data_IF_966382498594
#
_entry.id   IF_966382498594
#
_cell.length_a   1.000
_cell.length_b   1.000
_cell.length_c   1.000
_cell.angle_alpha   90.00
_cell.angle_beta   90.00
_cell.angle_gamma   90.00
#
_symmetry.space_group_name_H-M   'P 1'
#
loop_
_entity.id
_entity.type
_entity.pdbx_description
1 polymer ?
#
# COMPACT_ATOMS: atom_id res chain seq x y z
N UNK A 1 7.93 9.82 5.53
CA UNK A 1 7.46 9.90 3.81
C UNK A 1 8.59 8.66 3.33
N UNK A 2 7.94 8.04 2.56
CA UNK A 2 8.36 6.59 1.80
C UNK A 2 8.49 7.02 0.70
N UNK A 3 9.47 7.88 0.02
CA UNK A 3 9.82 7.80 -1.15
C UNK A 3 10.39 6.89 -1.81
N UNK A 4 8.97 5.89 -2.40
CA UNK A 4 9.53 4.77 -2.98
C UNK A 4 8.72 5.20 -4.62
N UNK A 5 9.15 5.44 -5.53
CA UNK A 5 8.62 5.51 -6.87
C UNK A 5 8.02 4.97 -7.77
N UNK A 6 6.41 4.79 -6.49
CA UNK A 6 5.52 3.34 -7.19
C UNK A 6 5.47 3.05 -8.86
N UNK A 7 5.90 4.18 -9.46
CA UNK A 7 5.45 4.15 -11.00
C UNK A 7 6.87 3.26 -11.73
N UNK A 8 8.02 3.84 -11.05
CA UNK A 8 9.37 2.88 -11.55
C UNK A 8 9.28 1.63 -11.20
N UNK A 9 9.32 1.55 -9.97
CA UNK A 9 8.87 0.57 -9.72
C UNK A 9 8.21 -1.14 -10.45
N UNK A 10 6.84 -0.17 -10.81
CA UNK A 10 5.98 -0.69 -11.68
C UNK A 10 6.86 -1.36 -13.03
N UNK A 11 7.42 -0.18 -13.30
CA UNK A 11 8.28 -0.73 -14.82
C UNK A 11 9.52 -1.77 -14.77
N UNK A 12 9.62 -2.00 -13.70
CA UNK A 12 11.31 -2.75 -13.41
C UNK A 12 10.77 -4.27 -13.34
N UNK A 13 9.71 -4.88 -13.19
CA UNK A 13 9.60 -6.48 -13.79
C UNK A 13 8.70 -6.63 -12.60
N UNK A 14 8.09 -8.52 -12.89
CA UNK A 14 7.36 -8.84 -12.15
C UNK A 14 7.81 -9.25 -10.53
N UNK A 15 9.01 -9.42 -10.60
CA UNK A 15 9.25 -9.91 -8.97
C UNK A 15 8.99 -8.90 -8.20
N UNK A 16 9.76 -7.55 -8.77
CA UNK A 16 10.00 -6.50 -7.66
C UNK A 16 8.19 -6.15 -7.62
N UNK A 17 6.83 -6.10 -8.54
CA UNK A 17 5.68 -5.83 -8.57
C UNK A 17 5.28 -7.14 -6.80
N UNK A 18 5.35 -8.38 -6.97
CA UNK A 18 4.87 -8.84 -6.12
C UNK A 18 5.65 -8.86 -4.98
N UNK A 19 6.58 -8.45 -4.16
CA UNK A 19 7.55 -7.90 -3.52
C UNK A 19 6.41 -6.42 -2.78
N UNK A 20 6.07 -5.51 -3.84
CA UNK A 20 5.77 -4.24 -3.46
C UNK A 20 4.09 -4.57 -2.99
N UNK A 21 3.63 -5.75 -3.52
CA UNK A 21 2.19 -5.61 -3.42
C UNK A 21 1.85 -6.31 -1.68
N UNK A 22 3.28 -7.56 -2.25
CA UNK A 22 2.73 -7.64 -0.26
C UNK A 22 3.07 -6.64 1.16
N UNK A 23 4.07 -5.68 0.51
CA UNK A 23 4.30 -4.57 1.35
C UNK A 23 2.76 -3.75 1.57
N UNK A 24 2.36 -3.38 0.52
CA UNK A 24 1.12 -2.59 0.58
C UNK A 24 0.09 -3.45 1.54
N UNK A 25 0.02 -4.72 1.21
CA UNK A 25 -1.36 -5.28 1.92
C UNK A 25 -0.77 -5.70 3.56
N UNK A 26 0.46 -5.60 3.98
CA UNK A 26 0.93 -5.69 5.13
C UNK A 26 0.48 -4.06 5.56
N UNK A 27 0.64 -3.21 5.09
CA UNK A 27 0.76 -2.11 5.64
C UNK A 27 -0.89 -1.86 5.86
N UNK A 28 -2.08 -2.09 4.83
CA UNK A 28 -2.83 -2.44 4.42
C UNK A 28 -3.92 -2.56 5.60
N UNK A 29 -3.31 -4.01 6.31
CA UNK A 29 -4.38 -4.74 7.61
C UNK A 29 -3.27 -4.03 8.31
N UNK A 30 -2.34 -3.34 8.67
CA UNK A 30 -1.76 -2.49 9.78
C UNK A 30 -2.72 -1.13 9.71
N UNK A 31 -3.29 -0.66 9.32
CA UNK A 31 -3.76 0.39 9.06
C UNK A 31 -5.29 0.20 9.65
N UNK A 32 -5.86 -0.54 8.92
CA UNK A 32 -7.09 -1.34 9.29
C UNK A 32 -7.43 -1.99 10.69
N UNK A 33 -6.39 -2.20 11.28
CA UNK A 33 -6.15 -2.73 12.56
C UNK A 33 -6.22 -1.27 13.17
N UNK A 34 -5.36 -0.37 13.24
CA UNK A 34 -5.28 1.09 13.94
C UNK A 34 -7.31 1.76 13.56
N UNK A 35 -7.71 1.76 12.77
CA UNK A 35 -8.89 1.69 12.50
C UNK A 35 -9.91 1.27 12.93
N UNK A 36 -9.59 0.02 13.34
CA UNK A 36 -10.88 -1.12 14.27
C UNK A 36 -10.47 -0.49 15.64
N UNK A 37 -9.21 -0.12 16.18
CA UNK A 37 -8.84 -0.09 17.42
C UNK A 37 -9.03 1.22 17.85
N UNK A 38 -9.67 2.38 16.55
CA UNK A 38 -9.60 3.58 17.24
C UNK A 38 -8.24 4.12 17.36
N UNK A 39 -6.93 3.50 17.25
CA UNK A 39 -5.50 4.19 17.56
C UNK A 39 -5.63 5.56 16.71
N UNK A 40 -5.17 6.83 17.37
CA UNK A 40 -4.93 7.94 17.32
C UNK A 40 -4.36 8.11 15.87
N UNK A 41 -3.07 7.61 15.48
CA UNK A 41 -2.48 7.63 14.44
C UNK A 41 -2.94 6.70 13.46
N UNK A 42 -4.19 6.01 13.41
CA UNK A 42 -5.45 5.96 12.58
C UNK A 42 -5.30 6.80 11.29
N UNK A 43 -5.19 6.89 9.74
CA UNK A 43 -5.23 7.89 8.73
C UNK A 43 -6.43 6.89 7.67
N UNK A 44 -6.91 7.68 7.71
CA UNK A 44 -7.97 7.53 6.17
C UNK A 44 -7.30 7.82 4.83
N UNK A 45 -6.67 8.88 4.97
CA UNK A 45 -6.10 9.32 3.63
C UNK A 45 -4.98 8.03 3.47
N UNK A 46 -4.48 8.10 4.37
CA UNK A 46 -3.50 6.98 4.36
C UNK A 46 -3.98 4.96 3.96
N UNK A 47 -5.21 4.81 4.49
CA UNK A 47 -6.14 3.72 4.15
C UNK A 47 -6.52 3.65 2.90
N UNK A 48 -6.59 5.08 1.73
CA UNK A 48 -7.25 5.43 0.53
C UNK A 48 -6.56 5.07 -0.26
N UNK A 49 -4.86 6.24 -0.07
CA UNK A 49 -4.01 5.66 -0.66
C UNK A 49 -3.26 3.66 -1.32
N UNK A 50 -3.09 3.45 0.03
CA UNK A 50 -2.55 1.93 -0.34
C UNK A 50 -3.33 1.24 -1.06
N UNK A 51 -5.15 1.47 -0.64
CA UNK A 51 -5.81 0.63 -1.45
C UNK A 51 -5.86 1.08 -2.91
N UNK A 52 -5.87 2.21 -3.45
CA UNK A 52 -5.53 2.65 -4.44
C UNK A 52 -4.03 2.19 -5.51
N UNK A 53 -2.81 2.11 -4.77
CA UNK A 53 -1.62 1.43 -4.70
C UNK A 53 -1.70 0.07 -5.41
N UNK A 54 -2.79 -0.35 -4.47
CA UNK A 54 -3.35 -1.60 -4.70
C UNK A 54 -3.67 -2.49 -6.16
N UNK A 55 -4.40 -1.68 -5.68
CA UNK A 55 -5.83 -1.73 -7.08
C UNK A 55 -4.77 -1.31 -8.21
N UNK A 56 -4.05 -0.44 -8.15
CA UNK A 56 -2.96 0.08 -9.59
C UNK A 56 -2.48 -1.32 -9.58
N UNK A 57 -1.89 -1.49 -8.56
CA UNK A 57 -0.92 -3.30 -9.26
C UNK A 57 -1.54 -4.17 -9.77
N UNK A 58 -2.65 -4.38 -9.22
CA UNK A 58 -3.82 -5.66 -9.61
C UNK A 58 -4.38 -5.78 -11.10
N UNK A 59 -4.73 -4.05 -11.70
CA UNK A 59 -4.83 -3.74 -12.71
C UNK A 59 -4.18 -4.11 -13.85
N UNK A 60 -4.08 -4.93 -14.12
CA UNK A 60 -2.74 -5.25 -15.30
C UNK A 60 -3.93 -5.90 -16.62
#
# INVERSE_FOLDING_TARGET
>A
MCGVDLDKVLSEGTISRKAIGQRIDRALKAERIKGLQRHWSYDLNRHIALKQARDRLRKK
#
